data_IF_752304666196
#
_entry.id   IF_752304666196
#
_cell.length_a   1.000
_cell.length_b   1.000
_cell.length_c   1.000
_cell.angle_alpha   90.00
_cell.angle_beta   90.00
_cell.angle_gamma   90.00
#
_symmetry.space_group_name_H-M   'P 1'
#
loop_
_entity.id
_entity.type
_entity.pdbx_description
1 polymer ?
#
# COMPACT_ATOMS: atom_id res chain seq x y z
N UNK A 1 30.60 19.85 -22.21
CA UNK A 1 30.01 20.75 -21.99
C UNK A 1 28.63 21.34 -22.39
N UNK A 2 28.07 21.63 -23.59
CA UNK A 2 27.46 22.45 -24.65
C UNK A 2 25.99 21.41 -24.47
N UNK A 3 26.37 20.32 -25.25
CA UNK A 3 25.07 19.39 -25.88
C UNK A 3 24.18 19.01 -24.33
N UNK A 4 25.02 18.46 -23.26
CA UNK A 4 23.48 18.37 -21.83
C UNK A 4 23.37 19.06 -21.51
N UNK A 5 24.06 20.66 -21.36
CA UNK A 5 22.36 21.99 -21.09
C UNK A 5 22.17 21.88 -22.34
N UNK A 6 22.08 22.33 -23.33
CA UNK A 6 20.78 22.16 -24.28
C UNK A 6 19.90 20.97 -23.67
N UNK A 7 20.37 19.91 -23.59
CA UNK A 7 19.17 18.76 -23.74
C UNK A 7 18.37 19.34 -21.88
N UNK A 8 19.15 19.77 -21.27
CA UNK A 8 18.52 19.94 -19.71
C UNK A 8 17.58 21.33 -20.17
N UNK A 9 17.77 22.01 -20.69
CA UNK A 9 16.49 23.16 -21.30
C UNK A 9 15.88 22.61 -22.23
N UNK A 10 16.09 21.68 -22.63
CA UNK A 10 14.59 21.25 -23.88
C UNK A 10 13.81 20.70 -22.76
N UNK A 11 14.30 19.57 -22.26
CA UNK A 11 13.31 19.07 -20.84
C UNK A 11 12.35 20.30 -20.03
N UNK A 12 13.13 21.41 -19.75
CA UNK A 12 12.53 22.53 -19.01
C UNK A 12 11.59 23.33 -19.86
N UNK A 13 11.99 23.47 -21.07
CA UNK A 13 11.00 24.30 -21.85
C UNK A 13 10.05 23.68 -22.13
N UNK A 14 9.86 22.23 -22.15
CA UNK A 14 8.91 21.47 -22.83
C UNK A 14 7.80 21.15 -21.44
N UNK A 15 8.88 21.10 -20.21
CA UNK A 15 7.68 20.85 -18.90
C UNK A 15 7.36 22.14 -18.15
N UNK A 16 7.63 23.17 -18.98
CA UNK A 16 7.38 24.63 -18.26
C UNK A 16 5.83 25.19 -18.67
N UNK A 17 5.37 24.47 -19.78
CA UNK A 17 4.40 24.65 -20.73
C UNK A 17 2.74 23.96 -19.86
N UNK A 18 1.77 25.37 -19.77
CA UNK A 18 1.05 25.10 -19.38
C UNK A 18 -0.03 23.80 -19.36
N UNK A 19 0.19 23.47 -20.81
CA UNK A 19 -0.42 22.30 -21.41
C UNK A 19 0.69 21.41 -21.94
N UNK A 20 1.35 20.66 -21.37
CA UNK A 20 2.79 19.65 -21.64
C UNK A 20 2.23 18.68 -23.11
N UNK A 21 2.68 18.79 -24.47
CA UNK A 21 2.84 18.40 -25.31
C UNK A 21 3.19 16.81 -24.63
N UNK A 22 2.95 16.03 -25.16
CA UNK A 22 3.10 14.46 -24.64
C UNK A 22 3.84 13.91 -26.06
N UNK A 23 3.49 14.53 -27.49
CA UNK A 23 4.28 13.66 -28.72
C UNK A 23 5.67 14.19 -28.08
N UNK A 24 5.86 15.28 -27.96
CA UNK A 24 7.13 16.08 -28.27
C UNK A 24 8.01 15.66 -26.27
N UNK A 25 7.52 14.87 -25.62
CA UNK A 25 7.66 14.58 -24.65
C UNK A 25 8.75 13.34 -24.44
N UNK A 26 7.42 12.65 -25.49
CA UNK A 26 7.83 11.02 -26.01
C UNK A 26 8.89 11.33 -26.71
N UNK A 27 9.43 12.43 -27.65
CA UNK A 27 10.27 12.63 -28.33
C UNK A 27 11.85 12.32 -27.90
N UNK A 28 11.48 13.62 -26.72
CA UNK A 28 12.69 13.74 -25.90
C UNK A 28 13.08 12.68 -25.50
N UNK A 29 12.20 11.96 -24.56
CA UNK A 29 12.52 10.77 -23.49
C UNK A 29 12.91 9.37 -23.75
N UNK A 30 12.88 9.58 -25.23
CA UNK A 30 13.24 8.30 -26.68
C UNK A 30 14.92 8.02 -26.33
N UNK A 31 15.51 9.03 -26.33
CA UNK A 31 17.24 8.94 -25.94
C UNK A 31 17.50 9.05 -24.79
N UNK A 32 16.28 8.61 -23.55
CA UNK A 32 16.74 8.86 -22.11
C UNK A 32 16.40 10.17 -21.68
N UNK A 33 15.81 10.12 -20.06
CA UNK A 33 15.98 11.38 -20.10
C UNK A 33 16.98 11.90 -18.84
N UNK A 34 17.74 13.24 -18.91
CA UNK A 34 18.73 13.38 -18.03
C UNK A 34 18.18 13.32 -16.24
N UNK A 35 19.19 13.00 -15.85
CA UNK A 35 19.10 12.88 -14.11
C UNK A 35 19.11 13.57 -13.39
N UNK A 36 18.61 14.62 -13.64
CA UNK A 36 19.00 16.24 -12.79
C UNK A 36 17.01 16.98 -12.96
N UNK A 37 17.11 17.78 -11.78
CA UNK A 37 15.94 18.44 -11.28
C UNK A 37 14.50 17.97 -11.59
N UNK A 38 14.98 16.08 -11.14
CA UNK A 38 13.61 15.39 -10.94
C UNK A 38 12.77 15.38 -12.38
N UNK A 39 13.33 15.51 -13.62
CA UNK A 39 13.00 15.86 -15.55
C UNK A 39 12.03 14.11 -15.18
N UNK A 40 12.98 13.00 -14.82
CA UNK A 40 12.49 11.61 -14.88
C UNK A 40 11.55 11.26 -13.90
N UNK A 41 11.47 11.93 -12.76
CA UNK A 41 10.18 11.68 -12.12
C UNK A 41 9.04 12.13 -12.82
N UNK A 42 9.27 13.60 -13.24
CA UNK A 42 7.65 14.11 -13.83
C UNK A 42 7.36 13.34 -15.76
N UNK A 43 8.59 13.19 -16.20
CA UNK A 43 8.29 12.76 -17.79
C UNK A 43 7.55 11.44 -17.42
N UNK A 44 8.13 10.75 -16.59
CA UNK A 44 7.14 9.07 -15.83
C UNK A 44 5.83 9.29 -15.55
N UNK A 45 5.74 10.20 -14.70
CA UNK A 45 4.15 10.52 -14.07
C UNK A 45 3.21 10.68 -15.64
N UNK A 46 3.96 11.80 -16.69
CA UNK A 46 3.22 12.11 -17.63
C UNK A 46 2.86 11.02 -19.13
N UNK A 47 3.89 10.56 -18.78
CA UNK A 47 3.94 9.34 -20.15
C UNK A 47 3.16 8.31 -19.79
N UNK A 48 3.34 7.69 -18.10
CA UNK A 48 2.27 6.28 -18.09
C UNK A 48 1.30 7.16 -17.26
N UNK A 49 0.51 8.13 -17.77
CA UNK A 49 -0.85 8.58 -17.51
C UNK A 49 -1.50 8.75 -16.58
N UNK A 50 -0.30 8.75 -15.04
CA UNK A 50 -0.70 9.21 -13.93
C UNK A 50 -0.85 10.65 -13.83
N UNK A 51 -0.28 11.90 -14.04
CA UNK A 51 -0.61 12.88 -14.51
C UNK A 51 -1.03 12.83 -15.96
N UNK A 52 -1.77 14.35 -16.37
CA UNK A 52 -2.61 14.57 -17.26
C UNK A 52 -1.92 15.54 -18.15
N UNK A 53 -1.83 16.56 -18.96
CA UNK A 53 -1.09 17.28 -20.00
C UNK A 53 -0.82 18.92 -19.46
N UNK A 54 -2.19 19.22 -18.69
CA UNK A 54 -2.50 20.24 -18.02
C UNK A 54 -1.83 20.21 -17.05
N UNK A 55 -0.88 20.90 -16.53
CA UNK A 55 -0.32 21.72 -15.21
C UNK A 55 -0.88 21.93 -14.00
N UNK A 56 -1.81 23.19 -14.11
CA UNK A 56 -2.63 23.45 -13.12
C UNK A 56 -4.13 22.37 -12.86
N UNK A 57 -4.04 21.50 -13.52
CA UNK A 57 -4.85 20.28 -12.42
C UNK A 57 -3.63 19.05 -12.01
N UNK A 58 -2.32 19.42 -12.34
CA UNK A 58 -1.68 18.34 -11.14
C UNK A 58 -1.84 18.46 -9.80
N UNK A 59 -1.95 19.43 -8.89
CA UNK A 59 -1.84 19.54 -7.03
C UNK A 59 -3.13 18.89 -7.11
N UNK A 60 -4.27 18.95 -7.50
CA UNK A 60 -5.50 18.45 -7.29
C UNK A 60 -5.74 17.15 -7.49
N UNK A 61 -4.71 16.53 -8.62
CA UNK A 61 -4.88 15.30 -8.82
C UNK A 61 -4.42 14.05 -8.26
N UNK A 62 -3.12 14.94 -7.60
CA UNK A 62 -1.83 14.23 -6.85
C UNK A 62 -2.56 14.37 -5.58
N UNK A 63 -3.16 15.19 -4.94
CA UNK A 63 -3.75 15.06 -3.87
C UNK A 63 -5.10 14.18 -4.28
N UNK A 64 -5.57 14.16 -4.81
CA UNK A 64 -6.55 13.10 -4.54
C UNK A 64 -6.37 11.98 -4.96
N UNK A 65 -5.50 11.03 -5.66
CA UNK A 65 -4.24 9.68 -5.76
C UNK A 65 -3.97 9.90 -4.42
N UNK A 66 -2.92 10.48 -3.48
CA UNK A 66 -2.82 10.02 -2.59
C UNK A 66 -3.92 9.95 -1.40
N UNK A 67 -4.84 10.92 -0.66
CA UNK A 67 -5.80 10.40 -0.43
C UNK A 67 -6.70 9.01 -0.84
N UNK A 68 -7.17 9.02 -1.93
CA UNK A 68 -7.36 7.68 -2.15
C UNK A 68 -6.45 6.30 -1.75
N UNK A 69 -5.09 6.41 -1.72
CA UNK A 69 -4.14 5.47 -1.59
C UNK A 69 -4.65 5.49 -0.19
N UNK A 70 -4.26 6.38 0.58
CA UNK A 70 -4.71 6.54 2.70
C UNK A 70 -6.06 5.40 2.52
N UNK A 71 -6.83 5.79 1.88
CA UNK A 71 -8.42 5.14 1.86
C UNK A 71 -8.40 3.60 1.55
N UNK A 72 -7.16 3.18 0.70
CA UNK A 72 -6.85 1.39 0.77
C UNK A 72 -5.93 0.91 1.60
N UNK A 73 -5.00 1.95 2.07
CA UNK A 73 -4.44 1.20 3.03
C UNK A 73 -5.15 1.16 4.55
N UNK A 74 -5.68 1.57 4.40
CA UNK A 74 -7.05 1.51 5.79
C UNK A 74 -8.07 0.03 5.40
N UNK A 75 -8.06 0.33 4.25
CA UNK A 75 -8.94 -0.81 3.96
C UNK A 75 -8.59 -1.98 3.77
N UNK A 76 -7.65 -2.01 2.93
CA UNK A 76 -6.91 -3.89 2.44
C UNK A 76 -6.06 -4.14 4.02
N UNK A 77 -5.01 -3.31 4.14
CA UNK A 77 -4.01 -3.40 5.43
C UNK A 77 -4.72 -3.60 6.64
N UNK A 78 -5.61 -2.60 7.08
CA UNK A 78 -6.19 -2.94 8.58
C UNK A 78 -6.78 -4.39 8.87
N UNK A 79 -7.07 -4.94 9.70
CA UNK A 79 -7.87 -6.24 10.33
C UNK A 79 -9.38 -5.74 10.01
N UNK A 80 -10.16 -6.63 9.45
CA UNK A 80 -11.58 -6.41 10.27
C UNK A 80 -12.01 -6.13 11.49
N UNK A 81 -12.71 -5.18 11.63
CA UNK A 81 -13.11 -4.30 12.99
C UNK A 81 -12.44 -3.26 13.31
N UNK A 82 -10.87 -3.02 12.44
CA UNK A 82 -10.32 -2.23 12.99
C UNK A 82 -10.63 -0.41 12.28
N UNK A 83 -11.57 -0.41 11.58
CA UNK A 83 -12.47 0.92 10.76
C UNK A 83 -12.25 1.77 11.81
N UNK A 84 -11.52 2.83 11.93
CA UNK A 84 -11.86 4.11 12.87
C UNK A 84 -13.22 4.62 12.39
N UNK A 85 -13.89 4.30 11.27
CA UNK A 85 -15.15 5.20 10.97
C UNK A 85 -16.70 4.41 11.27
N UNK A 86 -16.44 3.62 12.29
CA UNK A 86 -17.72 2.48 13.03
C UNK A 86 -17.74 2.47 14.53
N UNK A 87 -18.13 3.16 15.00
CA UNK A 87 -18.49 3.26 16.75
C UNK A 87 -17.98 2.04 17.36
N UNK A 88 -17.49 2.13 18.82
CA UNK A 88 -17.59 0.85 19.25
C UNK A 88 -16.02 0.76 20.03
N UNK A 89 -15.42 1.78 20.46
CA UNK A 89 -14.58 1.08 21.84
C UNK A 89 -15.37 0.69 22.47
N UNK A 90 -15.18 -0.56 23.10
CA UNK A 90 -16.57 -1.19 24.21
C UNK A 90 -15.22 -2.23 24.79
N UNK A 91 -13.59 -1.89 25.89
CA UNK A 91 -13.48 -2.71 26.50
C UNK A 91 -14.70 -3.07 27.33
N UNK A 92 -15.35 -4.41 27.31
CA UNK A 92 -16.70 -4.64 28.23
C UNK A 92 -17.04 -5.92 28.37
N UNK A 93 -16.56 -6.56 29.04
CA UNK A 93 -17.19 -7.50 29.54
C UNK A 93 -19.05 -7.95 29.61
N UNK A 94 -19.49 -7.74 28.80
CA UNK A 94 -20.77 -7.77 28.99
C UNK A 94 -21.76 -8.02 27.70
N UNK A 95 -22.31 -9.56 28.16
CA UNK A 95 -23.38 -10.63 27.83
C UNK A 95 -24.92 -9.00 27.28
N UNK A 96 -25.10 -8.57 26.39
CA UNK A 96 -25.98 -7.82 25.57
C UNK A 96 -26.44 -8.53 24.70
N UNK A 97 -27.72 -8.91 24.60
CA UNK A 97 -28.56 -9.32 23.97
C UNK A 97 -28.52 -8.58 22.62
N UNK A 98 -28.18 -7.92 21.55
CA UNK A 98 -28.62 -7.05 20.61
C UNK A 98 -29.43 -7.59 19.11
N UNK A 99 -30.82 -7.32 19.25
CA UNK A 99 -32.15 -7.55 18.64
C UNK A 99 -31.96 -7.37 17.18
N UNK A 100 -32.74 -8.17 16.84
CA UNK A 100 -32.70 -8.87 15.31
C UNK A 100 -32.51 -7.30 13.87
N UNK A 101 -31.39 -7.04 13.78
CA UNK A 101 -31.57 -6.58 12.23
C UNK A 101 -30.57 -6.94 11.30
N UNK A 102 -30.51 -8.24 11.45
CA UNK A 102 -29.84 -8.71 9.74
C UNK A 102 -28.65 -8.52 9.52
N UNK A 103 -27.62 -8.07 9.83
CA UNK A 103 -26.26 -7.76 8.94
C UNK A 103 -25.25 -7.82 10.05
N UNK A 104 -24.35 -8.87 10.11
CA UNK A 104 -23.15 -8.96 11.47
C UNK A 104 -23.18 -10.19 12.04
N UNK A 105 -23.73 -11.47 12.42
CA UNK A 105 -23.83 -12.82 13.16
C UNK A 105 -23.14 -13.60 12.33
N UNK A 106 -22.37 -13.63 11.02
CA UNK A 106 -22.02 -14.74 10.24
C UNK A 106 -20.61 -14.81 9.77
N UNK A 107 -19.88 -13.54 10.35
CA UNK A 107 -18.33 -13.00 9.56
C UNK A 107 -17.57 -13.27 11.07
N UNK A 108 -17.19 -14.55 11.45
CA UNK A 108 -15.97 -14.46 12.12
C UNK A 108 -14.73 -14.99 11.55
N UNK A 109 -13.97 -14.87 12.80
CA UNK A 109 -12.30 -15.84 12.17
C UNK A 109 -12.29 -16.93 11.40
N UNK A 110 -13.18 -17.60 11.77
CA UNK A 110 -13.27 -19.56 11.34
C UNK A 110 -14.34 -19.50 10.29
N UNK A 111 -14.90 -18.17 9.83
CA UNK A 111 -15.74 -18.45 8.69
C UNK A 111 -15.41 -18.55 7.30
N UNK A 112 -16.08 -19.70 6.43
CA UNK A 112 -14.89 -20.61 5.29
C UNK A 112 -16.30 -19.82 4.14
N UNK A 113 -17.36 -18.87 4.30
CA UNK A 113 -18.31 -18.07 3.69
C UNK A 113 -17.40 -17.08 2.46
N UNK A 114 -17.64 -17.41 1.39
CA UNK A 114 -16.74 -16.20 0.07
C UNK A 114 -17.25 -14.65 0.26
N UNK A 115 -18.42 -14.69 1.24
CA UNK A 115 -18.58 -13.20 1.97
C UNK A 115 -17.94 -12.81 2.92
N UNK A 116 -17.18 -13.89 3.69
CA UNK A 116 -16.34 -13.53 4.90
C UNK A 116 -15.12 -12.42 5.07
N UNK A 117 -15.21 -11.32 5.73
CA UNK A 117 -14.26 -10.17 5.62
C UNK A 117 -13.17 -10.87 5.90
N UNK A 118 -13.11 -12.12 7.13
CA UNK A 118 -12.52 -13.11 7.73
C UNK A 118 -11.70 -13.75 7.04
N UNK A 119 -12.12 -14.42 6.05
CA UNK A 119 -12.20 -15.35 4.72
C UNK A 119 -11.10 -14.67 3.81
N UNK A 120 -11.71 -13.26 3.32
CA UNK A 120 -10.95 -12.45 3.06
C UNK A 120 -9.15 -11.95 2.82
N UNK A 121 -9.34 -11.44 4.58
CA UNK A 121 -8.57 -11.25 5.36
C UNK A 121 -7.19 -12.39 5.57
N UNK A 122 -7.83 -13.76 5.56
CA UNK A 122 -6.84 -14.85 5.38
C UNK A 122 -6.31 -14.83 4.19
N UNK A 123 -6.97 -14.77 2.89
CA UNK A 123 -6.31 -15.14 1.91
C UNK A 123 -5.61 -13.71 1.29
N UNK A 124 -6.01 -12.63 1.55
CA UNK A 124 -4.95 -11.71 1.70
C UNK A 124 -3.29 -11.43 2.09
N UNK A 125 -3.42 -12.28 3.45
CA UNK A 125 -2.35 -12.18 4.59
C UNK A 125 -1.86 -13.53 3.55
N UNK A 126 -2.21 -14.68 2.87
CA UNK A 126 -1.36 -15.79 2.11
C UNK A 126 -0.87 -14.52 0.81
N UNK A 127 -1.53 -13.93 0.29
CA UNK A 127 -1.06 -13.22 -1.30
C UNK A 127 0.17 -12.50 -0.17
N UNK A 128 0.31 -11.53 0.40
CA UNK A 128 1.16 -10.68 1.16
C UNK A 128 2.47 -11.08 1.90
N UNK A 129 2.07 -12.46 2.34
CA UNK A 129 3.15 -13.27 2.60
C UNK A 129 4.05 -13.94 1.38
N UNK A 130 3.33 -14.33 -0.07
CA UNK A 130 3.99 -14.11 -1.19
C UNK A 130 5.25 -13.14 -1.57
N UNK A 131 4.02 -12.14 -1.56
CA UNK A 131 5.16 -10.47 -1.59
C UNK A 131 5.94 -10.17 -0.60
N UNK A 132 5.80 -10.47 0.39
CA UNK A 132 7.12 -10.20 1.44
C UNK A 132 7.91 -11.19 1.10
N UNK A 133 8.00 -12.87 0.31
CA UNK A 133 9.62 -13.81 0.20
C UNK A 133 10.16 -12.81 -1.33
N UNK A 134 9.03 -12.29 -2.14
CA UNK A 134 9.75 -12.32 -3.42
C UNK A 134 10.36 -10.54 -2.92
N UNK A 135 9.81 -10.04 -2.38
CA UNK A 135 10.38 -8.67 -2.30
C UNK A 135 11.75 -8.48 -1.25
N UNK A 136 12.14 -9.41 -0.36
CA UNK A 136 13.15 -9.77 -0.01
C UNK A 136 14.27 -10.22 -0.42
N UNK A 137 13.76 -10.92 -1.81
CA UNK A 137 14.80 -11.26 -2.69
C UNK A 137 15.05 -10.44 -3.86
N UNK A 138 14.14 -9.17 -3.76
CA UNK A 138 14.46 -8.53 -5.14
C UNK A 138 15.71 -7.74 -5.10
N UNK A 139 16.85 -7.78 -6.01
CA UNK A 139 17.83 -6.37 -6.20
C UNK A 139 18.34 -6.91 -4.75
N UNK A 140 18.90 -7.96 -4.58
CA UNK A 140 19.74 -8.01 -3.67
C UNK A 140 21.31 -6.72 -3.80
N UNK A 141 21.95 -6.48 -4.05
CA UNK A 141 23.19 -5.62 -4.83
C UNK A 141 22.60 -4.51 -4.86
N UNK A 142 21.54 -3.97 -4.96
CA UNK A 142 21.24 -2.69 -5.02
C UNK A 142 20.56 -2.10 -3.36
N UNK A 143 21.33 -0.71 -2.74
CA UNK A 143 21.44 -0.24 -1.43
C UNK A 143 19.94 -0.15 -1.10
N UNK A 144 19.67 0.98 -2.13
CA UNK A 144 18.19 0.94 -1.90
C UNK A 144 16.56 0.13 -1.42
N UNK A 145 16.82 -1.20 -2.03
CA UNK A 145 16.32 -2.13 -2.25
C UNK A 145 16.64 -3.12 -0.30
N UNK A 146 17.78 -2.76 0.52
CA UNK A 146 17.83 -3.22 1.66
C UNK A 146 18.43 -2.35 2.96
N UNK A 147 18.01 -0.98 3.04
CA UNK A 147 17.80 -0.23 3.79
C UNK A 147 16.56 0.45 4.03
N UNK A 148 16.24 0.53 5.18
CA UNK A 148 15.04 0.60 5.89
C UNK A 148 14.52 2.08 4.87
N UNK A 149 13.30 2.73 4.78
CA UNK A 149 12.71 3.78 4.18
C UNK A 149 12.97 5.10 5.43
N UNK A 150 13.35 5.88 5.13
CA UNK A 150 13.08 6.89 5.52
C UNK A 150 12.00 7.49 6.01
N UNK A 151 10.98 7.33 5.08
CA UNK A 151 9.63 7.62 5.30
C UNK A 151 8.36 6.41 5.24
N UNK A 152 8.86 5.58 6.34
CA UNK A 152 7.52 4.75 7.01
C UNK A 152 5.95 5.12 6.85
N UNK A 153 5.21 4.24 6.28
CA UNK A 153 3.97 4.36 6.25
C UNK A 153 3.48 4.10 8.13
N UNK A 154 3.08 5.73 8.81
CA UNK A 154 2.81 5.57 10.20
C UNK A 154 1.87 4.23 10.33
N UNK A 155 0.60 4.62 9.61
CA UNK A 155 -0.54 3.97 9.90
C UNK A 155 -0.22 2.00 9.97
N UNK A 156 0.57 1.79 8.61
CA UNK A 156 0.88 0.55 9.26
C UNK A 156 2.15 0.25 10.54
N UNK A 157 3.23 0.70 10.67
CA UNK A 157 4.33 0.96 11.43
C UNK A 157 3.78 0.85 12.80
N UNK A 158 2.50 2.21 13.64
CA UNK A 158 2.23 2.32 14.90
C UNK A 158 1.23 1.91 14.96
N UNK A 159 0.61 1.25 14.32
CA UNK A 159 -1.10 0.77 14.22
C UNK A 159 -0.66 -0.14 15.80
N UNK A 160 -1.73 0.25 17.12
CA UNK A 160 -1.81 -0.11 18.30
C UNK A 160 -2.12 -1.73 17.97
N UNK A 161 -1.73 -2.41 18.99
CA UNK A 161 -2.39 -3.94 19.62
C UNK A 161 -1.57 -5.00 19.35
N UNK A 162 -1.67 -6.40 19.44
CA UNK A 162 -1.62 -7.60 19.00
C UNK A 162 -1.31 -7.53 17.55
N UNK A 163 -2.30 -7.44 16.47
CA UNK A 163 -3.12 -6.92 15.68
C UNK A 163 -2.28 -5.83 14.66
N UNK A 164 -1.57 -4.85 15.25
CA UNK A 164 -0.65 -3.99 14.22
C UNK A 164 0.92 -4.40 14.25
N UNK A 165 1.10 -5.83 14.29
CA UNK A 165 2.46 -6.89 13.83
C UNK A 165 2.15 -6.59 12.20
N UNK A 166 3.70 -6.02 12.13
CA UNK A 166 3.84 -5.43 10.67
C UNK A 166 3.87 -7.08 9.87
N UNK A 167 3.36 -6.94 8.89
CA UNK A 167 2.88 -7.68 8.01
C UNK A 167 3.53 -8.93 7.95
N UNK A 168 5.00 -9.37 7.88
CA UNK A 168 5.16 -10.57 8.10
C UNK A 168 5.20 -10.80 9.59
N UNK A 169 5.02 -10.76 10.25
CA UNK A 169 4.66 -11.32 11.42
C UNK A 169 2.88 -11.79 11.91
N UNK A 170 1.67 -11.52 10.97
CA UNK A 170 1.00 -11.40 11.44
C UNK A 170 0.39 -12.58 10.07
N UNK A 171 1.49 -13.53 9.69
CA UNK A 171 1.29 -14.66 8.96
C UNK A 171 2.12 -15.45 9.75
N UNK A 172 2.84 -15.67 10.51
CA UNK A 172 3.53 -16.23 11.71
C UNK A 172 2.84 -17.52 12.27
N UNK A 173 2.81 -18.56 12.10
CA UNK A 173 2.22 -19.63 13.08
C UNK A 173 2.55 -19.46 14.55
N UNK A 174 1.56 -18.54 15.35
CA UNK A 174 1.85 -18.65 16.84
C UNK A 174 2.24 -19.87 17.57
N UNK A 175 2.82 -20.60 17.81
CA UNK A 175 2.97 -21.74 18.75
C UNK A 175 2.56 -21.15 20.19
N UNK A 176 1.42 -21.61 20.75
CA UNK A 176 1.02 -21.92 22.10
C UNK A 176 2.00 -22.74 22.90
N UNK A 177 2.93 -22.15 23.50
CA UNK A 177 3.50 -22.99 24.41
C UNK A 177 2.39 -23.00 25.83
N UNK A 178 1.86 -23.92 25.88
CA UNK A 178 1.14 -24.50 27.07
C UNK A 178 2.26 -25.38 28.07
N UNK A 179 2.55 -25.08 29.02
CA UNK A 179 3.24 -25.65 29.81
C UNK A 179 3.35 -27.39 30.39
N UNK A 180 2.40 -27.77 29.58
CA UNK A 180 2.10 -29.30 29.41
C UNK A 180 1.76 -30.22 28.17
N UNK A 181 1.41 -29.30 27.00
CA UNK A 181 0.71 -29.75 25.58
C UNK A 181 1.18 -29.08 24.45
N UNK A 182 1.92 -29.77 23.50
CA UNK A 182 2.83 -29.64 22.63
C UNK A 182 1.37 -29.96 21.28
N UNK A 183 0.09 -29.09 21.44
CA UNK A 183 -0.89 -29.00 20.16
C UNK A 183 -0.29 -28.46 19.10
N UNK A 184 -0.22 -29.34 18.31
CA UNK A 184 0.00 -28.43 16.94
C UNK A 184 -0.97 -28.12 15.99
N UNK A 185 -1.58 -26.71 16.40
CA UNK A 185 -2.87 -26.16 15.89
C UNK A 185 -2.28 -26.46 14.02
N UNK A 186 -2.43 -27.59 13.10
CA UNK A 186 -2.69 -27.83 11.88
C UNK A 186 -3.90 -27.12 11.99
N UNK A 187 -4.24 -25.95 10.99
CA UNK A 187 -5.02 -25.87 10.04
C UNK A 187 -5.44 -26.69 8.50
N UNK A 188 -6.71 -27.78 9.40
CA UNK A 188 -6.50 -28.39 8.10
C UNK A 188 -7.61 -28.27 7.04
N UNK A 189 -7.24 -28.10 6.12
CA UNK A 189 -7.91 -27.47 4.65
C UNK A 189 -9.41 -27.53 4.79
#
# INVERSE_FOLDING_TARGET
MSIFKARVKEFDDALAQDVVDLKELRRLTFNGVPDVQSFRALSWKLLLGYLGPRRSSWTTTLAQKRALYQQFIEELVLPPGHSCNGAGEGDGDGDVAVDSRGVGLQDHPLSEGPESAWNTFFNDNKFLLQIGKDVRRLCPDISFFQQPTEYPCDIVVHSKGEHGRRLHKRVVPTVLSSANVLAWVTYRA
#
